data_IF_144700827676
#
_entry.id   IF_144700827676
#
_cell.length_a   1.000
_cell.length_b   1.000
_cell.length_c   1.000
_cell.angle_alpha   90.00
_cell.angle_beta   90.00
_cell.angle_gamma   90.00
#
_symmetry.space_group_name_H-M   'P 1'
#
loop_
_entity.id
_entity.type
_entity.pdbx_description
1 polymer ?
#
# COMPACT_ATOMS: atom_id res chain seq x y z
N UNK A 1 -11.47 44.01 55.00
CA UNK A 1 -10.47 42.96 55.93
C UNK A 1 -9.96 42.24 55.03
N UNK A 2 -8.52 42.15 54.49
CA UNK A 2 -7.52 41.28 55.04
C UNK A 2 -6.17 42.05 53.87
N UNK A 3 -5.17 42.49 54.77
CA UNK A 3 -3.84 42.15 54.71
C UNK A 3 -3.07 40.69 53.94
N UNK A 4 -2.27 40.75 53.66
CA UNK A 4 -0.68 41.08 53.87
C UNK A 4 0.29 41.47 52.57
N UNK A 5 1.08 42.35 53.08
CA UNK A 5 2.64 42.47 52.53
C UNK A 5 2.94 42.28 51.11
N UNK A 6 3.41 44.11 50.93
CA UNK A 6 4.37 44.47 50.51
C UNK A 6 5.47 44.13 50.50
N UNK A 7 6.43 43.98 49.49
CA UNK A 7 8.31 44.34 49.71
C UNK A 7 8.14 44.56 48.15
N UNK A 8 9.28 45.90 48.46
CA UNK A 8 9.80 46.82 47.85
C UNK A 8 10.56 46.42 46.40
N UNK A 9 10.00 46.95 45.59
CA UNK A 9 11.36 47.32 44.28
C UNK A 9 12.27 47.94 44.76
N UNK A 10 13.58 47.36 44.24
CA UNK A 10 14.59 48.26 43.86
C UNK A 10 15.42 48.22 42.63
N UNK A 11 15.67 49.00 41.97
CA UNK A 11 16.16 49.07 40.19
C UNK A 11 17.69 49.63 40.37
N UNK A 12 18.24 48.58 39.86
CA UNK A 12 19.60 48.88 39.23
C UNK A 12 20.26 47.74 38.79
N UNK A 13 20.77 47.77 37.76
CA UNK A 13 21.57 48.23 36.33
C UNK A 13 22.67 47.09 35.98
N UNK A 14 22.71 47.11 34.89
CA UNK A 14 23.21 46.54 34.11
C UNK A 14 24.45 46.28 34.27
N UNK A 15 25.14 44.91 33.73
CA UNK A 15 26.64 44.75 33.34
C UNK A 15 26.98 43.08 32.49
N UNK A 16 27.26 43.44 31.33
CA UNK A 16 27.48 42.37 30.57
C UNK A 16 28.39 41.43 30.70
N UNK A 17 28.50 39.85 30.73
CA UNK A 17 29.34 38.77 30.69
C UNK A 17 29.12 37.78 30.53
N UNK A 18 28.93 37.69 29.02
CA UNK A 18 28.71 36.38 28.89
C UNK A 18 30.03 35.59 29.15
N UNK A 19 30.07 34.30 29.71
CA UNK A 19 30.67 33.32 29.83
C UNK A 19 30.35 31.68 29.14
N UNK A 20 31.47 31.71 28.24
CA UNK A 20 30.41 30.18 27.45
C UNK A 20 31.00 28.78 28.31
N UNK A 21 30.28 27.94 28.31
CA UNK A 21 30.32 26.42 29.19
C UNK A 21 30.82 25.86 28.13
N UNK A 22 31.76 25.28 28.15
CA UNK A 22 32.20 24.13 27.18
C UNK A 22 32.02 22.69 27.95
N UNK A 23 31.09 22.14 27.13
CA UNK A 23 31.08 20.28 27.64
C UNK A 23 31.23 19.81 25.97
N UNK A 24 33.01 19.55 26.66
CA UNK A 24 33.51 18.35 25.85
C UNK A 24 32.85 16.77 25.76
N UNK A 25 32.52 16.74 24.45
CA UNK A 25 32.03 15.49 24.68
C UNK A 25 32.52 14.58 23.37
N UNK A 26 33.63 13.95 23.66
CA UNK A 26 34.42 13.25 23.29
C UNK A 26 33.35 12.33 22.66
N UNK A 27 33.57 12.36 21.12
CA UNK A 27 32.90 11.06 20.19
C UNK A 27 33.96 10.99 18.94
N UNK A 28 34.76 10.59 19.36
CA UNK A 28 35.97 10.04 18.60
C UNK A 28 34.82 9.32 16.92
N UNK A 29 35.10 10.35 16.10
CA UNK A 29 34.32 9.18 14.90
C UNK A 29 35.89 8.95 14.03
N UNK A 30 36.16 7.68 14.92
CA UNK A 30 36.73 6.46 14.15
C UNK A 30 35.86 5.34 13.73
N UNK A 31 36.23 5.11 12.48
CA UNK A 31 35.43 4.09 11.72
C UNK A 31 34.99 2.84 12.87
N UNK A 32 33.67 2.30 12.91
CA UNK A 32 33.49 1.14 13.69
C UNK A 32 34.38 0.01 13.28
N UNK A 33 35.13 -0.99 14.16
CA UNK A 33 35.95 -2.16 13.93
C UNK A 33 35.48 -2.81 13.22
N UNK A 34 34.13 -3.34 13.02
CA UNK A 34 33.38 -4.25 12.40
C UNK A 34 33.82 -3.50 10.32
N UNK A 35 34.21 -2.30 10.25
CA UNK A 35 34.62 -2.21 8.76
C UNK A 35 36.25 -2.12 8.94
N UNK A 36 37.05 -1.95 9.78
CA UNK A 36 38.46 -2.10 9.89
C UNK A 36 38.84 -3.47 8.88
N UNK A 37 38.09 -4.66 8.34
CA UNK A 37 38.64 -5.53 7.77
C UNK A 37 37.85 -5.75 6.09
N UNK A 38 37.27 -4.90 5.76
CA UNK A 38 36.92 -4.36 5.04
C UNK A 38 37.84 -3.66 3.65
N UNK A 39 38.83 -4.84 3.02
CA UNK A 39 39.89 -4.34 2.33
C UNK A 39 38.93 -3.12 1.33
N UNK A 40 39.68 -2.12 1.52
CA UNK A 40 39.85 -1.08 0.28
C UNK A 40 39.75 -1.68 -1.38
N UNK A 41 38.67 -0.82 -1.88
CA UNK A 41 38.54 -1.98 -3.61
C UNK A 41 39.86 -1.22 -4.11
N UNK A 42 40.99 -2.04 -4.18
CA UNK A 42 42.40 -1.46 -4.81
C UNK A 42 41.85 -1.35 -6.02
N UNK A 43 41.93 -0.25 -6.29
CA UNK A 43 41.98 0.05 -8.19
C UNK A 43 43.08 -0.43 -8.53
N UNK A 44 42.57 -1.20 -9.28
CA UNK A 44 43.75 -2.08 -10.53
C UNK A 44 43.00 -1.75 -11.76
N UNK A 45 42.52 -0.94 -12.75
CA UNK A 45 42.26 -1.37 -13.94
C UNK A 45 43.86 -2.34 -14.64
N UNK A 46 42.39 -3.58 -14.44
CA UNK A 46 42.91 -4.68 -15.49
C UNK A 46 42.39 -4.65 -16.75
N UNK A 47 43.29 -4.30 -18.06
CA UNK A 47 42.89 -4.26 -19.35
C UNK A 47 42.87 -5.57 -19.21
N UNK A 48 41.95 -6.35 -20.25
CA UNK A 48 41.63 -8.16 -20.43
C UNK A 48 41.26 -9.28 -20.24
N UNK A 49 40.39 -9.68 -19.87
CA UNK A 49 40.02 -10.93 -20.17
C UNK A 49 38.40 -11.01 -19.70
N UNK A 50 37.53 -11.81 -20.40
CA UNK A 50 36.20 -12.14 -20.33
C UNK A 50 35.94 -13.39 -19.66
N UNK A 51 35.93 -13.40 -18.09
CA UNK A 51 35.39 -14.54 -17.48
C UNK A 51 34.16 -13.85 -16.91
N UNK A 52 32.76 -14.26 -17.49
CA UNK A 52 31.73 -14.40 -16.96
C UNK A 52 31.86 -15.47 -15.51
N UNK A 53 31.55 -14.91 -15.00
CA UNK A 53 30.89 -16.09 -13.57
C UNK A 53 30.09 -15.28 -12.72
N UNK A 54 28.91 -14.79 -13.38
CA UNK A 54 27.74 -14.74 -12.75
C UNK A 54 27.09 -15.13 -11.50
N UNK A 55 27.65 -14.95 -10.93
CA UNK A 55 26.70 -15.67 -9.27
C UNK A 55 25.75 -14.37 -9.07
N UNK A 56 24.58 -14.56 -9.97
CA UNK A 56 23.69 -13.93 -9.45
C UNK A 56 23.09 -15.26 -8.66
N UNK A 57 22.57 -14.88 -7.30
CA UNK A 57 21.76 -15.68 -6.64
C UNK A 57 20.77 -15.23 -6.68
N UNK A 58 20.01 -15.95 -7.84
CA UNK A 58 18.70 -16.10 -8.19
C UNK A 58 17.87 -16.82 -6.94
N UNK A 59 17.69 -15.78 -5.66
CA UNK A 59 16.44 -16.31 -5.35
C UNK A 59 15.25 -15.75 -6.00
N UNK A 60 14.81 -17.49 -7.08
CA UNK A 60 13.62 -17.29 -7.60
C UNK A 60 12.27 -18.09 -6.22
N UNK A 61 11.81 -17.04 -5.68
CA UNK A 61 10.71 -16.65 -5.22
C UNK A 61 9.77 -16.92 -6.63
N UNK A 62 9.20 -18.44 -6.23
CA UNK A 62 7.99 -18.45 -7.18
C UNK A 62 6.56 -17.21 -7.06
N UNK A 63 6.72 -16.91 -7.45
CA UNK A 63 5.36 -15.64 -7.69
C UNK A 63 4.45 -16.28 -7.83
N UNK A 64 3.52 -17.25 -6.71
CA UNK A 64 2.21 -17.80 -6.30
C UNK A 64 1.26 -16.80 -7.65
N UNK A 65 0.58 -17.63 -8.76
CA UNK A 65 -0.67 -17.05 -8.82
C UNK A 65 -1.53 -16.54 -8.11
N UNK A 66 -1.99 -15.59 -8.48
CA UNK A 66 -3.25 -14.97 -6.50
C UNK A 66 -4.52 -15.98 -7.44
N UNK A 67 -5.12 -15.99 -6.37
CA UNK A 67 -6.25 -16.83 -5.87
C UNK A 67 -7.38 -16.02 -5.34
N UNK A 68 -7.95 -15.83 -6.89
CA UNK A 68 -9.98 -14.85 -5.94
C UNK A 68 -10.62 -15.80 -5.84
N UNK A 69 -10.60 -17.36 -5.31
CA UNK A 69 -11.35 -17.93 -4.88
C UNK A 69 -11.26 -17.70 -3.35
N UNK A 70 -10.49 -17.22 -2.36
CA UNK A 70 -9.96 -16.38 -1.78
C UNK A 70 -10.78 -15.50 -1.14
N UNK A 71 -11.20 -15.02 -1.79
CA UNK A 71 -12.14 -13.23 -1.73
C UNK A 71 -13.37 -13.48 -1.06
N UNK A 72 -13.70 -12.52 0.37
CA UNK A 72 -14.37 -12.83 1.40
C UNK A 72 -14.88 -11.59 1.43
N UNK A 73 -16.33 -11.26 1.60
CA UNK A 73 -17.24 -10.00 1.68
C UNK A 73 -17.24 -9.89 2.99
N UNK A 74 -17.17 -8.37 3.26
CA UNK A 74 -16.99 -7.81 5.03
C UNK A 74 -18.37 -8.75 5.49
N UNK A 75 -19.65 -8.49 5.03
CA UNK A 75 -20.26 -9.09 5.74
C UNK A 75 -20.93 -10.19 6.04
N UNK A 76 -20.13 -11.14 5.23
CA UNK A 76 -19.72 -12.32 5.50
C UNK A 76 -18.17 -12.82 6.74
N UNK A 77 -17.72 -11.85 6.37
CA UNK A 77 -16.57 -11.77 7.88
C UNK A 77 -17.53 -11.51 8.88
N UNK A 78 -17.80 -10.37 8.86
CA UNK A 78 -18.98 -9.78 9.81
C UNK A 78 -19.71 -10.98 11.00
N UNK A 79 -20.20 -12.12 10.15
CA UNK A 79 -21.34 -13.08 10.52
C UNK A 79 -19.66 -14.29 10.96
N UNK A 80 -18.76 -13.89 10.49
CA UNK A 80 -17.91 -14.99 11.44
C UNK A 80 -17.03 -14.53 12.65
N UNK A 81 -16.99 -13.35 12.86
CA UNK A 81 -16.06 -12.46 14.09
C UNK A 81 -16.95 -13.45 15.37
N UNK A 82 -16.21 -13.39 16.10
CA UNK A 82 -16.11 -13.94 17.45
C UNK A 82 -16.22 -15.53 17.45
N UNK A 83 -16.45 -16.25 16.18
CA UNK A 83 -16.35 -17.88 16.61
C UNK A 83 -15.43 -18.19 16.48
N UNK A 84 -15.18 -19.52 17.33
CA UNK A 84 -13.74 -19.96 17.67
C UNK A 84 -13.03 -20.67 16.27
N UNK A 85 -11.83 -19.81 16.58
CA UNK A 85 -11.00 -20.08 15.60
C UNK A 85 -10.70 -19.49 14.04
N UNK A 86 -11.85 -18.73 14.07
CA UNK A 86 -11.57 -17.26 13.23
C UNK A 86 -10.65 -16.50 13.91
N UNK A 87 -9.36 -16.07 13.04
CA UNK A 87 -8.38 -14.97 12.73
C UNK A 87 -8.56 -14.42 12.09
N UNK A 88 -8.66 -12.87 11.87
CA UNK A 88 -8.20 -11.72 11.10
C UNK A 88 -6.72 -10.87 11.46
N UNK A 89 -5.96 -11.46 10.24
CA UNK A 89 -4.85 -10.48 10.35
C UNK A 89 -4.93 -9.34 9.50
N UNK A 90 -4.59 -8.16 9.94
CA UNK A 90 -4.43 -6.91 8.91
C UNK A 90 -3.01 -7.38 9.03
N UNK A 91 -3.00 -6.75 7.40
CA UNK A 91 -0.91 -6.75 7.22
C UNK A 91 -0.89 -5.59 6.49
N UNK A 92 -1.86 -4.62 6.73
CA UNK A 92 -1.27 -2.89 6.40
C UNK A 92 -0.30 -2.35 7.92
N UNK A 93 0.59 -1.39 7.75
CA UNK A 93 1.15 -0.91 8.89
C UNK A 93 0.43 -0.34 9.90
N UNK A 94 1.66 -0.59 11.00
CA UNK A 94 1.09 -0.56 12.58
C UNK A 94 0.57 0.78 13.06
N UNK A 95 0.99 1.84 11.94
CA UNK A 95 0.25 3.33 11.82
C UNK A 95 -1.67 3.00 11.56
N UNK A 96 -1.72 2.71 10.34
CA UNK A 96 -3.15 2.23 9.89
C UNK A 96 -4.16 1.37 10.75
N UNK A 97 -3.06 0.63 11.04
CA UNK A 97 -3.70 -0.59 12.56
C UNK A 97 -4.41 0.51 13.66
N UNK A 98 -3.79 0.89 13.90
CA UNK A 98 -4.26 1.49 15.33
C UNK A 98 -4.98 2.28 15.09
N UNK A 99 -4.61 3.43 13.98
CA UNK A 99 -6.13 4.14 13.38
C UNK A 99 -6.99 3.47 12.97
N UNK A 100 -7.25 2.20 12.50
CA UNK A 100 -8.57 2.02 12.42
C UNK A 100 -8.55 0.49 11.81
N UNK A 101 -8.78 -0.37 12.83
CA UNK A 101 -9.03 -2.33 13.06
C UNK A 101 -10.41 -2.81 13.18
N UNK A 102 -10.56 -3.54 12.84
CA UNK A 102 -11.27 -4.54 13.21
C UNK A 102 -11.12 -5.25 14.30
N UNK A 103 -12.09 -5.43 15.40
CA UNK A 103 -11.72 -5.91 17.18
C UNK A 103 -10.78 -7.04 16.93
N UNK A 104 -9.94 -7.33 17.91
CA UNK A 104 -9.12 -8.86 18.02
C UNK A 104 -8.51 -9.60 16.78
N UNK A 105 -8.30 -8.79 15.94
CA UNK A 105 -7.42 -8.75 14.59
C UNK A 105 -5.80 -8.33 14.91
N UNK A 106 -4.91 -9.62 14.33
CA UNK A 106 -3.70 -9.28 14.44
C UNK A 106 -2.89 -8.41 13.51
N UNK A 107 -2.23 -7.67 13.86
CA UNK A 107 -0.94 -6.82 12.96
C UNK A 107 0.10 -7.61 12.58
N UNK A 108 0.12 -8.35 11.66
CA UNK A 108 1.44 -9.19 10.94
C UNK A 108 1.61 -8.96 9.42
N UNK A 109 2.56 -8.62 8.89
CA UNK A 109 2.99 -8.57 7.60
C UNK A 109 3.03 -10.71 7.24
N UNK A 110 2.86 -10.32 5.55
CA UNK A 110 2.69 -11.83 4.98
C UNK A 110 3.97 -12.65 5.26
N UNK A 111 4.91 -12.39 5.35
CA UNK A 111 6.34 -13.16 5.76
C UNK A 111 6.38 -13.37 7.27
N UNK A 112 5.66 -13.00 8.25
CA UNK A 112 5.34 -13.02 9.71
C UNK A 112 4.36 -13.91 9.85
N UNK A 113 3.76 -14.06 9.25
CA UNK A 113 2.25 -14.76 9.07
C UNK A 113 2.75 -16.30 8.53
N UNK A 114 3.57 -16.61 7.89
CA UNK A 114 3.77 -17.66 7.06
C UNK A 114 4.81 -18.61 8.25
N UNK A 115 5.29 -18.01 9.35
CA UNK A 115 6.14 -18.33 10.50
C UNK A 115 5.08 -18.90 11.77
N UNK A 116 4.03 -19.00 11.47
CA UNK A 116 2.85 -18.87 12.62
C UNK A 116 2.07 -20.30 12.26
N UNK A 117 3.15 -21.34 12.28
CA UNK A 117 2.29 -22.31 12.37
C UNK A 117 1.14 -22.84 13.37
N UNK A 118 0.81 -22.47 14.44
CA UNK A 118 -0.24 -22.79 15.10
C UNK A 118 -1.64 -22.28 14.56
N UNK A 119 -1.90 -21.32 13.86
CA UNK A 119 -2.43 -21.13 12.62
C UNK A 119 -3.16 -21.85 11.61
N UNK A 120 -2.51 -23.06 11.21
CA UNK A 120 -2.69 -23.89 10.04
C UNK A 120 -4.24 -24.37 9.88
N UNK A 121 -4.62 -24.47 11.48
CA UNK A 121 -6.11 -25.31 11.91
C UNK A 121 -6.83 -24.32 11.60
N UNK A 122 -6.27 -23.10 11.58
CA UNK A 122 -7.45 -21.80 12.02
C UNK A 122 -7.75 -21.51 10.67
N UNK A 123 -9.42 -20.73 11.05
CA UNK A 123 -9.60 -20.11 9.53
C UNK A 123 -9.24 -18.23 9.40
N UNK A 124 -7.79 -18.72 9.03
CA UNK A 124 -7.13 -17.03 8.47
C UNK A 124 -7.60 -16.24 7.77
N UNK A 125 -8.40 -14.69 8.30
CA UNK A 125 -8.84 -14.09 7.30
C UNK A 125 -7.64 -12.67 7.14
N UNK A 126 -7.15 -12.57 5.87
CA UNK A 126 -6.27 -11.52 5.42
C UNK A 126 -6.62 -9.99 5.43
N UNK A 127 -6.42 -8.70 5.55
CA UNK A 127 -6.96 -7.86 6.16
C UNK A 127 -6.18 -6.67 4.91
N UNK A 128 -6.32 -6.03 4.05
CA UNK A 128 -5.63 -5.49 3.36
C UNK A 128 -6.09 -4.12 3.79
N UNK A 129 -5.42 -2.68 3.14
CA UNK A 129 -6.28 -1.80 2.77
C UNK A 129 -7.46 -1.96 2.07
N UNK A 130 -7.21 -2.78 0.88
CA UNK A 130 -8.70 -2.93 -0.49
C UNK A 130 -7.78 -2.05 -1.41
N UNK A 131 -6.22 -1.86 -1.86
CA UNK A 131 -5.65 -1.50 -2.67
C UNK A 131 -4.69 -2.51 -2.51
N UNK A 132 -4.11 -2.90 -3.94
CA UNK A 132 -3.05 -3.52 -3.94
C UNK A 132 -3.22 -4.93 -3.80
N UNK A 133 -4.87 -5.54 -3.73
CA UNK A 133 -5.28 -6.82 -3.25
C UNK A 133 -4.52 -7.65 -4.20
N UNK A 134 -4.20 -7.82 -5.12
CA UNK A 134 -2.79 -8.69 -6.44
C UNK A 134 -2.15 -9.55 -4.88
N UNK A 135 -1.33 -8.66 -4.61
CA UNK A 135 -0.59 -9.42 -3.26
C UNK A 135 -1.00 -10.45 -2.49
N UNK A 136 -2.48 -9.90 -1.66
CA UNK A 136 -3.32 -10.77 -0.87
C UNK A 136 -3.30 -12.15 -1.18
N UNK A 137 -4.11 -11.90 -2.66
CA UNK A 137 -4.63 -12.73 -3.16
C UNK A 137 -3.40 -14.24 -3.79
N UNK A 138 -2.33 -13.54 -4.08
CA UNK A 138 -0.92 -14.38 -4.55
C UNK A 138 -0.55 -14.64 -2.73
N UNK A 139 -0.58 -14.23 -1.71
CA UNK A 139 -0.68 -14.39 -0.30
C UNK A 139 -1.56 -15.89 0.56
N UNK A 140 -2.72 -15.59 -0.12
CA UNK A 140 -3.39 -16.59 0.39
C UNK A 140 -3.14 -17.98 -0.73
N UNK A 141 -2.68 -18.02 -1.95
CA UNK A 141 -1.99 -19.00 -2.99
C UNK A 141 -1.05 -19.64 -1.86
N UNK A 142 0.04 -18.71 -1.81
CA UNK A 142 1.08 -19.27 -1.32
C UNK A 142 1.10 -19.69 0.15
N UNK A 143 0.06 -19.32 0.99
CA UNK A 143 -0.10 -20.07 2.50
C UNK A 143 -0.77 -21.43 2.37
N UNK A 144 -2.21 -21.54 1.46
CA UNK A 144 -2.96 -22.31 1.50
C UNK A 144 -1.67 -23.77 1.25
N UNK A 145 -0.77 -23.43 0.25
CA UNK A 145 -0.05 -24.32 -0.72
C UNK A 145 1.28 -24.56 0.70
N UNK A 146 1.32 -23.98 1.52
CA UNK A 146 2.32 -23.97 3.18
C UNK A 146 1.64 -24.41 3.96
N UNK A 147 0.37 -24.93 3.87
CA UNK A 147 -0.53 -26.02 4.71
C UNK A 147 -1.64 -25.23 5.43
N UNK A 148 -1.64 -23.79 5.02
CA UNK A 148 -2.69 -23.25 5.94
C UNK A 148 -4.37 -23.70 5.35
N UNK A 149 -4.93 -24.40 6.15
CA UNK A 149 -6.05 -24.55 5.74
C UNK A 149 -7.02 -24.29 5.11
N UNK A 150 -7.56 -22.98 5.65
CA UNK A 150 -8.49 -22.01 4.99
C UNK A 150 -7.92 -20.92 5.51
N UNK A 151 -8.03 -20.12 4.21
CA UNK A 151 -7.52 -18.61 4.20
C UNK A 151 -7.95 -17.98 3.00
N UNK A 152 -8.13 -16.99 3.33
CA UNK A 152 -9.42 -15.67 2.48
C UNK A 152 -8.99 -14.40 2.92
N UNK A 153 -8.82 -13.41 1.78
CA UNK A 153 -8.88 -12.36 1.63
C UNK A 153 -10.08 -11.41 2.11
N UNK A 154 -10.20 -10.51 3.07
CA UNK A 154 -11.14 -9.74 2.92
C UNK A 154 -10.91 -8.71 1.77
N UNK A 155 -12.11 -8.96 0.72
CA UNK A 155 -12.25 -8.02 -0.38
C UNK A 155 -12.85 -7.28 -0.30
N UNK A 156 -11.83 -5.86 -1.13
CA UNK A 156 -11.78 -4.70 -0.93
C UNK A 156 -11.10 -4.08 0.36
N UNK A 157 -10.70 -4.77 0.96
CA UNK A 157 -9.74 -4.62 2.36
C UNK A 157 -10.79 -4.20 3.69
N UNK A 158 -9.98 -2.80 4.37
CA UNK A 158 -10.31 -2.12 5.02
C UNK A 158 -11.33 -0.89 4.64
N UNK A 159 -10.99 -0.28 3.86
CA UNK A 159 -11.83 0.27 2.97
C UNK A 159 -13.06 0.01 2.82
N UNK A 160 -13.64 -1.10 2.30
CA UNK A 160 -14.83 -1.84 2.04
C UNK A 160 -15.52 -1.69 3.41
N UNK A 161 -14.85 -2.40 3.96
CA UNK A 161 -15.35 -2.86 5.82
C UNK A 161 -16.04 -1.59 6.24
N UNK A 162 -15.03 -0.27 6.27
CA UNK A 162 -15.67 0.63 6.43
C UNK A 162 -16.52 1.55 5.76
N UNK A 163 -16.68 1.32 4.41
CA UNK A 163 -17.97 1.71 3.61
C UNK A 163 -19.35 0.74 3.94
N UNK A 164 -19.02 -0.28 4.31
CA UNK A 164 -20.40 -0.90 4.74
C UNK A 164 -20.57 -0.57 5.98
N UNK A 165 -20.05 0.27 7.24
CA UNK A 165 -20.62 0.67 8.20
C UNK A 165 -20.55 -0.46 9.25
N UNK A 166 -19.46 -0.86 8.66
CA UNK A 166 -19.28 -2.35 9.98
C UNK A 166 -18.28 -2.21 11.00
N UNK A 167 -18.83 -2.81 12.23
CA UNK A 167 -18.12 -2.40 13.27
C UNK A 167 -16.30 -2.35 13.66
N UNK A 168 -15.73 -1.24 14.24
CA UNK A 168 -14.80 -1.88 13.59
C UNK A 168 -14.11 -0.15 15.16
N UNK A 169 -12.69 -0.60 15.85
CA UNK A 169 -11.92 0.31 16.57
C UNK A 169 -11.33 1.02 15.64
N UNK A 170 -11.23 2.27 16.55
CA UNK A 170 -10.80 3.58 15.76
C UNK A 170 -11.71 4.67 15.16
N UNK A 171 -11.47 5.34 13.88
CA UNK A 171 -12.20 5.96 13.12
C UNK A 171 -11.14 5.92 12.18
N UNK A 172 -11.86 5.59 10.93
CA UNK A 172 -11.17 5.99 9.65
C UNK A 172 -11.15 7.21 8.67
N UNK A 173 -11.63 8.40 9.47
CA UNK A 173 -11.24 9.47 8.99
C UNK A 173 -9.64 9.74 8.71
N UNK A 174 -8.76 9.20 9.04
CA UNK A 174 -7.23 9.26 8.74
C UNK A 174 -6.51 9.28 7.18
N UNK A 175 -7.35 10.17 6.64
CA UNK A 175 -7.42 9.88 4.75
C UNK A 175 -6.84 8.98 4.22
N UNK A 176 -6.17 7.67 4.63
CA UNK A 176 -5.99 6.96 3.00
C UNK A 176 -6.33 5.74 3.16
N UNK A 177 -7.95 5.69 3.79
CA UNK A 177 -9.21 4.23 3.65
C UNK A 177 -9.90 5.16 2.70
N UNK A 178 -10.28 6.12 2.47
CA UNK A 178 -11.34 6.82 1.65
C UNK A 178 -10.90 7.46 0.65
N UNK A 179 -9.39 8.03 0.56
CA UNK A 179 -8.58 8.35 -0.69
C UNK A 179 -8.67 7.57 -1.85
N UNK A 180 -9.04 8.39 -3.16
CA UNK A 180 -8.37 7.77 -4.40
C UNK A 180 -7.43 7.74 -4.11
N UNK A 181 -7.31 6.66 -5.83
CA UNK A 181 -5.93 6.15 -5.89
C UNK A 181 -5.06 7.19 -6.26
N UNK A 182 -3.75 7.10 -5.88
CA UNK A 182 -2.58 8.10 -6.15
C UNK A 182 -2.17 7.20 -7.86
N UNK A 183 -1.29 8.05 -8.54
CA UNK A 183 -1.00 7.64 -9.24
C UNK A 183 -0.27 6.20 -9.24
N UNK A 184 0.91 5.92 -8.56
CA UNK A 184 1.40 4.96 -8.20
C UNK A 184 0.37 3.81 -8.14
N UNK A 185 -0.69 3.73 -7.29
CA UNK A 185 -1.79 3.08 -6.53
C UNK A 185 -2.51 2.46 -8.43
N UNK A 186 -2.62 3.43 -8.90
CA UNK A 186 -3.59 3.44 -10.45
C UNK A 186 -2.56 2.15 -10.79
N UNK A 187 -1.09 2.58 -11.47
CA UNK A 187 -0.10 1.74 -12.12
C UNK A 187 -0.47 0.22 -11.75
N UNK A 188 -0.11 0.11 -10.19
CA UNK A 188 -0.01 -0.90 -9.99
C UNK A 188 -1.21 -1.46 -10.23
N UNK A 189 -2.26 -1.30 -10.01
CA UNK A 189 -3.69 -1.48 -9.89
C UNK A 189 -4.47 -2.19 -11.42
N UNK A 190 -3.97 -0.99 -12.63
CA UNK A 190 -3.61 -1.38 -13.87
C UNK A 190 -3.16 -2.94 -14.85
N UNK A 191 -2.57 -3.17 -13.47
CA UNK A 191 -1.38 -4.03 -13.88
C UNK A 191 -2.38 -5.39 -13.34
N UNK A 192 -2.98 -5.43 -13.14
CA UNK A 192 -3.99 -6.77 -12.05
C UNK A 192 -5.21 -7.01 -13.56
N UNK A 193 -4.84 -8.05 -14.09
CA UNK A 193 -5.72 -7.92 -15.35
C UNK A 193 -7.18 -9.16 -14.55
N UNK A 194 -7.34 -8.85 -13.49
CA UNK A 194 -8.58 -9.42 -12.88
C UNK A 194 -9.45 -7.99 -11.97
N UNK A 195 -9.14 -7.09 -12.58
CA UNK A 195 -9.62 -5.72 -12.32
C UNK A 195 -10.30 -5.35 -13.23
N UNK A 196 -11.26 -4.85 -13.34
CA UNK A 196 -11.95 -3.97 -14.44
C UNK A 196 -11.76 -2.53 -14.73
N UNK A 197 -11.28 -1.95 -15.62
CA UNK A 197 -10.37 -0.54 -15.56
C UNK A 197 -11.70 -0.30 -16.51
N UNK A 198 -12.39 0.74 -16.11
CA UNK A 198 -13.44 1.75 -16.56
C UNK A 198 -12.91 3.01 -16.56
N UNK A 199 -13.27 3.67 -17.52
CA UNK A 199 -12.74 5.17 -17.94
C UNK A 199 -13.62 6.06 -18.33
N UNK A 200 -14.30 6.95 -17.52
CA UNK A 200 -15.20 8.16 -18.17
C UNK A 200 -14.48 8.71 -18.92
N UNK A 201 -15.90 9.44 -20.01
CA UNK A 201 -15.56 9.73 -21.38
C UNK A 201 -14.74 11.03 -21.62
N UNK A 202 -14.83 11.85 -20.28
CA UNK A 202 -14.18 13.31 -19.84
C UNK A 202 -12.33 12.89 -19.60
N UNK A 203 -12.23 11.54 -19.79
CA UNK A 203 -11.21 11.28 -19.54
C UNK A 203 -10.45 9.86 -20.38
N UNK A 204 -10.73 9.87 -21.86
CA UNK A 204 -9.99 9.01 -22.57
C UNK A 204 -9.08 9.11 -23.25
N UNK A 205 -8.30 10.59 -22.53
CA UNK A 205 -7.59 10.72 -23.00
C UNK A 205 -5.87 9.72 -22.35
N UNK A 206 -6.43 9.13 -21.34
CA UNK A 206 -5.28 8.29 -20.82
C UNK A 206 -5.80 7.19 -21.13
N UNK A 207 -6.30 6.72 -21.88
CA UNK A 207 -6.62 5.61 -22.66
C UNK A 207 -5.28 5.13 -22.85
N UNK A 208 -4.11 5.93 -23.31
CA UNK A 208 -3.59 6.13 -24.59
C UNK A 208 -1.95 5.68 -23.67
N UNK A 209 -2.38 6.00 -22.04
CA UNK A 209 -1.30 5.76 -20.77
C UNK A 209 -1.83 4.44 -20.38
N UNK A 210 -3.09 3.83 -20.60
CA UNK A 210 -3.20 2.74 -19.46
C UNK A 210 -2.88 1.02 -20.38
N UNK A 211 -2.73 0.23 -20.26
CA UNK A 211 -2.99 -1.12 -21.18
C UNK A 211 -4.04 -1.26 -21.12
N UNK A 212 -5.11 -1.01 -20.84
CA UNK A 212 -6.54 -1.52 -21.36
C UNK A 212 -7.68 -0.95 -20.43
N UNK A 213 -9.04 -0.39 -20.88
CA UNK A 213 -9.74 -0.15 -20.42
C UNK A 213 -11.03 -0.05 -21.07
N UNK A 214 -12.17 0.78 -20.55
CA UNK A 214 -13.80 0.23 -21.49
C UNK A 214 -14.15 1.94 -20.97
N UNK A 215 -14.17 2.56 -21.99
CA UNK A 215 -14.75 3.93 -22.33
C UNK A 215 -16.34 3.57 -21.66
N UNK A 216 -16.71 4.03 -20.23
CA UNK A 216 -17.80 4.86 -20.03
C UNK A 216 -18.67 6.30 -20.56
N UNK A 217 -19.97 6.23 -20.76
CA UNK A 217 -20.66 7.55 -20.87
C UNK A 217 -20.43 8.47 -19.27
N UNK A 218 -20.83 8.02 -18.23
CA UNK A 218 -20.78 8.61 -16.88
C UNK A 218 -20.36 7.90 -16.29
N UNK A 219 -19.74 8.04 -15.03
CA UNK A 219 -20.04 7.48 -13.94
C UNK A 219 -21.27 7.86 -13.42
N UNK A 220 -22.34 6.54 -13.51
CA UNK A 220 -23.64 6.53 -13.08
C UNK A 220 -23.47 4.92 -12.30
N UNK A 221 -24.68 4.78 -11.31
CA UNK A 221 -24.77 3.33 -10.35
C UNK A 221 -25.32 2.49 -12.33
N UNK A 222 -25.89 2.82 -13.04
CA UNK A 222 -26.14 1.74 -14.12
C UNK A 222 -25.42 1.85 -15.29
N UNK A 223 -24.45 2.33 -15.28
CA UNK A 223 -23.39 2.17 -16.51
C UNK A 223 -22.55 1.04 -15.90
N UNK A 224 -22.08 1.57 -14.46
CA UNK A 224 -21.59 0.39 -13.87
C UNK A 224 -21.76 -0.85 -13.68
N UNK A 225 -22.98 -1.03 -13.30
CA UNK A 225 -23.98 -2.18 -12.87
C UNK A 225 -24.36 -2.76 -14.40
N UNK A 226 -24.57 -2.32 -15.27
CA UNK A 226 -24.38 -2.53 -17.07
C UNK A 226 -22.99 -3.25 -17.30
N UNK A 227 -21.83 -2.79 -17.24
CA UNK A 227 -20.37 -2.85 -17.28
C UNK A 227 -20.18 -4.15 -16.47
N UNK A 228 -20.40 -4.16 -15.19
CA UNK A 228 -20.17 -5.98 -14.67
C UNK A 228 -21.09 -6.66 -14.77
N UNK A 229 -22.52 -6.58 -15.35
CA UNK A 229 -23.17 -7.98 -15.47
C UNK A 229 -22.93 -8.13 -17.05
N UNK A 230 -22.06 -7.25 -18.19
CA UNK A 230 -21.81 -7.19 -19.14
C UNK A 230 -20.01 -9.09 -18.98
N UNK A 231 -19.20 -7.48 -17.93
CA UNK A 231 -17.84 -8.83 -17.42
C UNK A 231 -18.59 -10.22 -17.43
N UNK A 232 -19.76 -9.81 -16.37
CA UNK A 232 -19.80 -11.17 -16.17
C UNK A 232 -20.44 -12.58 -17.01
N UNK A 233 -21.39 -11.72 -17.90
CA UNK A 233 -21.59 -12.84 -19.10
C UNK A 233 -20.28 -13.47 -19.63
N UNK A 234 -19.39 -12.59 -19.88
CA UNK A 234 -18.37 -13.08 -20.42
C UNK A 234 -17.10 -13.84 -19.58
N UNK A 235 -17.49 -14.10 -18.22
CA UNK A 235 -16.02 -14.70 -17.48
C UNK A 235 -16.96 -15.58 -16.38
N UNK A 236 -17.81 -16.46 -17.88
CA UNK A 236 -18.71 -17.02 -16.94
C UNK A 236 -18.83 -16.99 -15.36
N UNK A 237 -20.01 -15.80 -15.42
CA UNK A 237 -20.42 -15.21 -13.83
C UNK A 237 -19.66 -14.68 -12.96
N UNK A 238 -18.21 -14.73 -13.02
CA UNK A 238 -16.93 -14.85 -11.92
C UNK A 238 -17.06 -13.26 -12.26
N UNK A 239 -16.86 -12.56 -10.77
CA UNK A 239 -16.76 -11.54 -10.39
C UNK A 239 -15.37 -10.59 -10.78
N UNK A 240 -15.27 -9.47 -11.22
CA UNK A 240 -13.82 -8.82 -10.77
C UNK A 240 -12.85 -9.01 -9.72
N UNK A 241 -11.78 -8.51 -9.51
CA UNK A 241 -11.09 -8.22 -7.96
C UNK A 241 -11.98 -6.98 -7.24
N UNK A 242 -11.68 -5.96 -8.33
CA UNK A 242 -11.86 -4.69 -8.04
C UNK A 242 -12.67 -3.73 -9.64
N UNK A 243 -13.35 -2.70 -9.48
CA UNK A 243 -13.57 -2.12 -10.22
C UNK A 243 -12.50 -1.21 -10.08
N UNK A 244 -12.04 -0.09 -10.84
CA UNK A 244 -11.52 1.00 -11.11
C UNK A 244 -12.15 1.60 -11.93
N UNK A 245 -12.28 3.15 -11.41
CA UNK A 245 -13.05 3.99 -12.17
C UNK A 245 -11.83 5.47 -12.10
N UNK A 246 -11.78 5.63 -13.26
CA UNK A 246 -10.58 6.81 -13.60
C UNK A 246 -11.48 7.87 -14.11
N UNK A 247 -11.71 8.83 -13.13
CA UNK A 247 -13.18 10.03 -13.13
C UNK A 247 -11.94 11.20 -13.48
N UNK A 248 -12.83 12.37 -14.17
CA UNK A 248 -12.17 13.68 -14.07
C UNK A 248 -12.45 14.62 -12.77
N UNK A 249 -12.72 14.57 -11.76
CA UNK A 249 -12.84 14.87 -10.42
C UNK A 249 -13.44 13.78 -9.75
N UNK A 250 -12.94 14.06 -8.27
CA UNK A 250 -13.43 13.48 -7.28
C UNK A 250 -15.21 13.40 -7.21
N UNK A 251 -16.08 12.30 -6.64
CA UNK A 251 -17.06 12.35 -6.42
C UNK A 251 -17.37 13.00 -5.32
N UNK A 252 -18.75 13.16 -4.98
CA UNK A 252 -18.99 13.52 -3.97
C UNK A 252 -19.42 12.12 -2.58
N UNK A 253 -19.31 12.21 -1.68
CA UNK A 253 -19.50 10.96 -0.87
C UNK A 253 -20.53 10.10 -0.75
N UNK A 254 -21.67 10.88 -0.98
CA UNK A 254 -23.15 10.03 -1.49
C UNK A 254 -23.34 9.46 -3.04
N UNK A 255 -23.11 10.21 -3.97
CA UNK A 255 -22.61 9.44 -5.23
C UNK A 255 -21.97 8.28 -5.43
N UNK A 256 -20.80 8.44 -4.30
CA UNK A 256 -20.24 7.15 -4.66
C UNK A 256 -20.28 6.05 -3.74
N UNK A 257 -20.74 6.35 -2.70
CA UNK A 257 -21.89 5.42 -2.01
C UNK A 257 -23.37 4.38 -2.59
N UNK A 258 -23.52 5.85 -3.67
CA UNK A 258 -24.91 4.92 -4.71
C UNK A 258 -23.71 3.97 -5.63
N UNK A 259 -22.71 4.04 -5.98
CA UNK A 259 -21.78 3.40 -6.81
C UNK A 259 -21.26 2.60 -6.52
N UNK A 260 -21.10 2.42 -4.84
CA UNK A 260 -20.84 1.20 -4.42
C UNK A 260 -21.54 0.13 -4.22
N UNK A 261 -22.82 0.83 -4.09
CA UNK A 261 -24.16 0.03 -3.56
C UNK A 261 -24.75 -1.00 -5.16
N UNK A 262 -24.62 -0.15 -6.15
CA UNK A 262 -24.76 -0.96 -7.18
C UNK A 262 -24.21 -1.77 -7.87
N UNK A 263 -22.62 -2.07 -7.33
CA UNK A 263 -21.64 -3.00 -7.60
C UNK A 263 -21.66 -3.86 -6.40
N UNK A 264 -22.86 -3.78 -5.27
CA UNK A 264 -22.05 -4.84 -4.12
C UNK A 264 -21.90 -6.61 -4.82
N UNK A 265 -20.77 -7.28 -4.16
CA UNK A 265 -20.02 -7.24 -3.09
C UNK A 265 -18.41 -6.80 -3.92
N UNK A 266 -18.29 -5.93 -5.22
CA UNK A 266 -17.22 -5.67 -5.84
C UNK A 266 -16.64 -4.57 -5.61
N UNK A 267 -15.27 -4.30 -5.39
CA UNK A 267 -15.08 -3.23 -4.56
C UNK A 267 -14.64 -1.98 -5.62
N UNK A 268 -15.28 -0.88 -5.39
CA UNK A 268 -15.28 0.29 -6.25
C UNK A 268 -13.89 1.39 -5.71
N UNK A 269 -12.34 1.51 -6.57
CA UNK A 269 -11.49 2.08 -6.49
C UNK A 269 -11.46 3.55 -7.42
N UNK A 270 -11.34 4.84 -7.26
CA UNK A 270 -11.37 6.10 -7.99
C UNK A 270 -10.09 6.49 -8.45
N UNK A 271 -9.69 6.81 -9.40
CA UNK A 271 -8.54 7.55 -9.77
C UNK A 271 -8.93 9.18 -10.30
N UNK A 272 -8.86 9.77 -9.39
CA UNK A 272 -9.66 11.33 -10.16
C UNK A 272 -8.46 12.54 -10.19
N UNK A 273 -6.96 12.20 -10.27
CA UNK A 273 -5.96 13.13 -10.76
C UNK A 273 -5.62 13.20 -11.99
N UNK A 274 -5.18 14.34 -12.32
CA UNK A 274 -4.76 15.06 -13.80
C UNK A 274 -4.42 13.71 -14.60
N UNK A 275 -3.78 13.96 -15.90
CA UNK A 275 -3.28 13.23 -17.09
C UNK A 275 -1.71 13.40 -16.72
N UNK A 276 -1.63 15.04 -16.56
CA UNK A 276 -0.32 15.04 -16.25
C UNK A 276 0.37 14.66 -15.21
N UNK A 277 0.26 14.02 -14.05
CA UNK A 277 0.28 13.52 -12.68
C UNK A 277 0.41 12.23 -12.67
N UNK A 278 -0.66 11.58 -13.77
CA UNK A 278 -0.07 10.53 -14.45
C UNK A 278 1.40 9.92 -15.08
N UNK A 279 1.44 10.67 -16.22
CA UNK A 279 2.41 10.18 -17.17
C UNK A 279 3.81 11.08 -16.52
N UNK A 280 3.58 12.03 -15.31
CA UNK A 280 4.46 12.52 -14.51
C UNK A 280 5.38 11.40 -14.22
N UNK A 281 4.68 10.80 -13.19
CA UNK A 281 4.84 9.19 -12.30
C UNK A 281 5.36 8.40 -13.62
N UNK A 282 4.59 8.00 -14.58
CA UNK A 282 5.46 7.21 -15.59
C UNK A 282 7.22 7.66 -16.36
N UNK A 283 7.01 8.68 -16.28
CA UNK A 283 8.72 8.89 -16.56
C UNK A 283 9.68 9.11 -15.48
N UNK A 284 9.06 9.10 -13.93
CA UNK A 284 9.70 9.28 -12.84
C UNK A 284 10.12 7.61 -13.10
N UNK A 285 9.35 6.87 -13.17
CA UNK A 285 9.53 5.40 -13.17
C UNK A 285 10.37 4.66 -14.49
N UNK A 286 10.35 5.28 -15.09
CA UNK A 286 11.42 4.95 -16.52
C UNK A 286 12.69 5.52 -15.92
N UNK A 287 12.79 7.13 -15.85
CA UNK A 287 14.06 7.51 -15.17
C UNK A 287 15.10 6.23 -13.88
N UNK A 288 13.95 5.91 -12.92
CA UNK A 288 14.17 4.92 -12.55
C UNK A 288 14.94 3.71 -12.66
N UNK A 289 14.35 3.14 -13.82
CA UNK A 289 14.41 2.33 -14.29
C UNK A 289 15.66 2.09 -15.01
N UNK A 290 16.03 2.81 -15.67
CA UNK A 290 17.09 3.18 -16.41
C UNK A 290 18.25 3.91 -15.69
N UNK A 291 18.32 4.37 -14.75
CA UNK A 291 19.50 4.62 -13.57
C UNK A 291 19.57 3.02 -13.07
N UNK A 292 18.85 2.39 -12.78
CA UNK A 292 19.22 0.77 -11.87
C UNK A 292 19.63 -0.04 -13.23
N UNK A 293 19.90 -0.12 -14.66
CA UNK A 293 20.10 -0.63 -15.12
C UNK A 293 21.65 -0.30 -16.32
N UNK A 294 22.20 1.41 -15.98
CA UNK A 294 22.91 2.12 -16.33
C UNK A 294 24.12 1.75 -15.14
N UNK A 295 23.59 1.33 -13.80
CA UNK A 295 24.23 1.03 -12.63
C UNK A 295 24.93 2.60 -12.32
N UNK A 296 26.07 2.47 -10.97
CA UNK A 296 25.99 3.74 -10.46
C UNK A 296 27.29 4.45 -11.49
N UNK A 297 26.69 6.28 -11.49
CA UNK A 297 27.77 6.49 -12.31
C UNK A 297 29.08 6.45 -11.64
N UNK A 298 29.77 5.84 -12.29
CA UNK A 298 31.51 5.77 -12.07
C UNK A 298 32.08 6.79 -12.43
N UNK A 299 32.53 7.80 -10.96
CA UNK A 299 33.30 9.15 -11.15
C UNK A 299 34.64 8.94 -12.62
N UNK A 300 34.72 9.72 -13.71
CA UNK A 300 35.63 9.98 -14.13
C UNK A 300 37.08 9.52 -13.59
N UNK A 301 37.46 8.76 -13.83
CA UNK A 301 38.83 8.57 -13.08
C UNK A 301 39.87 9.78 -14.15
N UNK A 302 40.05 10.87 -13.73
CA UNK A 302 40.88 12.24 -14.14
C UNK A 302 40.23 13.27 -13.17
N UNK A 303 40.42 13.84 -12.30
CA UNK A 303 40.84 15.53 -12.06
C UNK A 303 41.92 15.47 -11.15
#
# INVERSE_FOLDING_TARGET
MLKPLTKKLLILGTLLGCTVVSAQNQVGAGMPEALKDIKPASGVCRRDAPEQTSNTAQTSSMAWAPDLSCALDGSELARMLGQPGVVVVDTRTSQSFNAFRIADALNLDVANLRQKTFLYDKTVILAGSGKGERELYSACAALKAQGFKRVSVLRGGMAAWAAQGLPALGRASDAGLMEGLSSAELWVESQFDANLLLIVRERVDMLSQLKSGVEIVSASPEALSSMLARYRKANRNALPAALLLVAAAPLPAEDLQKLRQAIKPVPLLMYADKTEAYVRYLKQQQAVWAAQALGPKQLGCGL
#
